data_IF_626499268638
#
_entry.id   IF_626499268638
#
_cell.length_a   1.000
_cell.length_b   1.000
_cell.length_c   1.000
_cell.angle_alpha   90.00
_cell.angle_beta   90.00
_cell.angle_gamma   90.00
#
_symmetry.space_group_name_H-M   'P 1'
#
loop_
_entity.id
_entity.type
_entity.pdbx_description
1 polymer ?
#
# COMPACT_ATOMS: atom_id res chain seq x y z
N UNK A 1 -3.52 -78.70 19.06
CA UNK A 1 -2.75 -78.50 18.16
C UNK A 1 -2.10 -76.94 18.42
N UNK A 2 -0.94 -76.99 18.77
CA UNK A 2 -0.24 -75.90 18.42
C UNK A 2 0.14 -74.59 19.08
N UNK A 3 0.81 -74.22 19.55
CA UNK A 3 1.29 -72.93 19.97
C UNK A 3 1.64 -71.35 19.28
N UNK A 4 1.98 -70.44 20.23
CA UNK A 4 3.16 -69.75 19.89
C UNK A 4 2.16 -68.00 19.65
N UNK A 5 3.35 -67.12 20.10
CA UNK A 5 3.69 -66.46 20.72
C UNK A 5 3.55 -65.29 20.56
N UNK A 6 4.10 -64.51 21.63
CA UNK A 6 4.27 -62.49 21.64
C UNK A 6 4.77 -61.85 20.74
N UNK A 7 4.05 -60.57 20.05
CA UNK A 7 5.43 -59.60 20.45
C UNK A 7 4.82 -57.79 20.39
N UNK A 8 5.00 -56.98 21.27
CA UNK A 8 4.29 -56.19 21.49
C UNK A 8 5.53 -54.94 20.29
N UNK A 9 4.84 -53.49 19.72
CA UNK A 9 5.48 -52.82 19.23
C UNK A 9 4.80 -51.35 18.85
N UNK A 10 5.05 -50.68 20.13
CA UNK A 10 4.54 -49.22 19.49
C UNK A 10 5.27 -48.41 18.72
N UNK A 11 4.78 -48.07 18.01
CA UNK A 11 5.64 -47.07 16.57
C UNK A 11 4.44 -45.48 16.48
N UNK A 12 5.80 -44.29 16.83
CA UNK A 12 5.73 -43.14 16.79
C UNK A 12 5.24 -42.25 15.96
N UNK A 13 4.71 -40.78 16.63
CA UNK A 13 4.49 -39.68 15.68
C UNK A 13 5.95 -39.63 15.04
N UNK A 14 5.61 -38.30 13.46
CA UNK A 14 6.01 -37.49 13.48
C UNK A 14 4.73 -36.17 12.85
N UNK A 15 4.55 -35.37 12.92
CA UNK A 15 5.04 -33.67 13.06
C UNK A 15 5.22 -33.70 11.29
N UNK A 16 4.48 -32.27 10.94
CA UNK A 16 4.41 -31.20 10.89
C UNK A 16 5.11 -30.32 10.77
N UNK A 17 5.98 -30.57 9.29
CA UNK A 17 6.45 -29.84 8.84
C UNK A 17 5.97 -29.59 7.16
N UNK A 18 4.93 -28.50 6.83
CA UNK A 18 4.54 -28.08 5.41
C UNK A 18 4.63 -26.92 5.20
N UNK A 19 4.04 -25.63 6.47
CA UNK A 19 3.36 -24.00 6.80
C UNK A 19 5.19 -23.18 6.34
N UNK A 20 6.38 -23.60 6.73
CA UNK A 20 6.93 -22.30 6.53
C UNK A 20 7.71 -22.14 5.69
N UNK A 21 7.62 -22.48 4.49
CA UNK A 21 8.39 -22.05 3.12
C UNK A 21 7.54 -20.91 2.31
N UNK A 22 6.27 -20.87 2.60
CA UNK A 22 5.42 -20.28 1.51
C UNK A 22 5.08 -18.61 2.25
N UNK A 23 5.62 -18.68 4.15
CA UNK A 23 5.52 -17.33 4.65
C UNK A 23 7.33 -16.59 4.36
N UNK A 24 8.30 -17.27 4.55
CA UNK A 24 9.61 -16.83 4.55
C UNK A 24 9.11 -16.31 2.78
N UNK A 25 8.96 -16.87 1.94
CA UNK A 25 9.36 -16.52 1.04
C UNK A 25 8.18 -14.86 0.16
N UNK A 26 7.31 -15.11 1.33
CA UNK A 26 6.28 -13.79 1.27
C UNK A 26 7.04 -12.90 1.96
N UNK A 27 7.94 -13.08 3.22
CA UNK A 27 8.47 -12.25 4.37
C UNK A 27 9.44 -11.58 3.36
N UNK A 28 10.38 -12.00 2.55
CA UNK A 28 11.75 -12.00 2.04
C UNK A 28 11.47 -10.91 0.76
N UNK A 29 10.05 -11.45 -0.28
CA UNK A 29 9.22 -10.37 -1.09
C UNK A 29 8.85 -8.86 -0.52
N UNK A 30 8.29 -8.91 0.82
CA UNK A 30 8.14 -7.88 1.33
C UNK A 30 9.11 -6.68 1.62
N UNK A 31 10.06 -7.14 2.38
CA UNK A 31 11.50 -6.81 2.75
C UNK A 31 12.39 -6.14 1.74
N UNK A 32 12.14 -7.19 0.22
CA UNK A 32 12.57 -6.24 -0.74
C UNK A 32 11.83 -4.79 -1.22
N UNK A 33 10.48 -4.78 -1.39
CA UNK A 33 9.85 -3.63 -2.05
C UNK A 33 10.03 -2.78 -0.68
N UNK A 34 10.29 -2.85 0.49
CA UNK A 34 10.68 -1.93 1.51
C UNK A 34 12.05 -1.53 1.35
N UNK A 35 12.97 -2.42 0.74
CA UNK A 35 14.42 -1.83 1.30
C UNK A 35 14.47 -0.74 -0.38
N UNK A 36 13.54 -1.29 -1.49
CA UNK A 36 13.07 -0.55 -2.92
C UNK A 36 12.69 1.06 -2.76
N UNK A 37 11.85 0.65 -1.39
CA UNK A 37 11.24 2.04 -1.05
C UNK A 37 12.34 2.89 -0.87
N UNK A 38 12.80 2.31 0.48
CA UNK A 38 13.69 3.31 1.67
C UNK A 38 14.79 3.79 0.66
N UNK A 39 15.70 3.12 -0.44
CA UNK A 39 16.20 3.70 -1.37
C UNK A 39 15.77 4.40 -1.73
N UNK A 40 14.48 4.25 -2.37
CA UNK A 40 13.92 5.41 -3.25
C UNK A 40 13.86 6.85 -2.60
N UNK A 41 13.51 6.90 -1.40
CA UNK A 41 13.23 7.64 -0.79
C UNK A 41 14.12 8.87 -0.66
N UNK A 42 15.26 7.94 0.42
CA UNK A 42 16.77 8.23 0.47
C UNK A 42 17.26 9.34 -1.01
N UNK A 43 17.22 8.99 -2.09
CA UNK A 43 17.26 9.72 -3.42
C UNK A 43 16.59 10.92 -3.31
N UNK A 44 15.00 11.04 -3.11
CA UNK A 44 13.78 12.16 -3.21
C UNK A 44 14.58 12.99 -1.88
N UNK A 45 14.32 12.11 -1.12
CA UNK A 45 14.85 13.15 0.37
C UNK A 45 16.68 13.54 0.55
N UNK A 46 17.45 13.46 -0.06
CA UNK A 46 18.69 13.90 0.15
C UNK A 46 18.93 14.53 1.59
N UNK A 47 19.05 13.73 2.28
CA UNK A 47 19.62 13.96 3.81
C UNK A 47 20.97 15.33 3.41
N UNK A 48 21.17 16.34 3.72
CA UNK A 48 22.37 17.02 3.32
C UNK A 48 22.86 16.53 4.73
N UNK A 49 24.13 16.23 4.71
CA UNK A 49 25.17 15.33 5.74
C UNK A 49 25.78 16.97 5.93
N UNK A 50 25.07 17.87 6.75
CA UNK A 50 25.81 18.34 7.81
C UNK A 50 26.66 18.44 8.87
N UNK A 51 28.15 18.36 8.57
CA UNK A 51 28.76 18.13 9.62
C UNK A 51 28.41 18.62 11.04
N UNK A 52 28.44 17.80 11.53
CA UNK A 52 28.30 17.72 13.59
C UNK A 52 28.01 19.08 14.01
N UNK A 53 26.54 18.91 14.25
CA UNK A 53 25.63 20.03 15.23
C UNK A 53 24.73 19.00 15.95
N UNK A 54 24.92 18.87 17.23
CA UNK A 54 24.13 18.63 18.12
C UNK A 54 22.86 19.59 17.99
N UNK A 55 21.94 18.57 17.29
CA UNK A 55 20.79 19.42 17.05
C UNK A 55 19.62 19.14 17.96
N UNK A 56 18.96 19.21 19.22
CA UNK A 56 17.58 19.28 19.32
C UNK A 56 16.41 20.02 18.33
N UNK A 57 16.63 20.25 17.56
CA UNK A 57 16.02 20.94 15.97
C UNK A 57 14.93 20.22 15.95
N UNK A 58 14.00 20.49 15.87
CA UNK A 58 12.89 20.20 15.39
C UNK A 58 12.73 20.12 13.74
N UNK A 59 12.39 18.90 13.15
CA UNK A 59 12.70 18.83 11.89
C UNK A 59 11.72 19.80 11.10
N UNK A 60 11.35 20.57 11.31
CA UNK A 60 10.28 21.73 10.84
C UNK A 60 10.71 22.38 9.54
N UNK A 61 12.27 22.79 9.39
CA UNK A 61 12.66 23.57 8.25
C UNK A 61 13.07 22.78 7.37
N UNK A 62 12.64 21.86 6.59
CA UNK A 62 12.68 21.48 5.80
C UNK A 62 11.57 21.01 4.89
N UNK A 63 11.03 21.82 3.97
CA UNK A 63 9.80 21.60 3.27
C UNK A 63 9.40 20.33 2.66
N UNK A 64 8.23 19.56 3.41
CA UNK A 64 8.17 18.61 3.14
C UNK A 64 7.43 18.63 1.15
N UNK A 65 8.34 17.54 0.85
CA UNK A 65 8.28 16.99 -0.63
C UNK A 65 6.59 17.42 -1.06
N UNK A 66 6.15 17.73 -1.83
CA UNK A 66 5.05 17.53 -2.61
C UNK A 66 4.59 16.10 -3.66
N UNK A 67 4.03 15.49 -3.52
CA UNK A 67 3.56 14.88 -4.52
C UNK A 67 2.24 15.03 -5.31
N UNK A 68 2.38 15.14 -6.41
CA UNK A 68 1.60 14.87 -7.27
C UNK A 68 0.91 13.71 -7.70
N UNK A 69 -0.36 13.31 -7.58
CA UNK A 69 -0.92 12.35 -8.02
C UNK A 69 -1.76 12.99 -9.49
N UNK A 70 -2.21 12.15 -10.50
CA UNK A 70 -2.87 11.72 -11.35
C UNK A 70 -3.99 10.28 -10.84
N UNK A 71 -5.10 10.75 -11.31
CA UNK A 71 -6.25 9.80 -10.94
C UNK A 71 -6.68 8.82 -11.88
N UNK A 72 -6.65 8.94 -13.44
CA UNK A 72 -7.38 7.78 -14.53
C UNK A 72 -6.09 7.17 -14.67
N UNK A 73 -6.23 5.68 -13.89
CA UNK A 73 -5.18 4.79 -14.40
C UNK A 73 -3.81 4.94 -13.53
N UNK A 74 -4.14 5.30 -12.65
CA UNK A 74 -3.24 6.04 -11.19
C UNK A 74 -3.99 5.65 -10.25
N UNK A 75 -5.30 6.49 -9.35
CA UNK A 75 -5.42 5.93 -8.29
C UNK A 75 -7.04 5.43 -8.56
N UNK A 76 -7.55 5.53 -9.34
CA UNK A 76 -8.56 4.78 -9.88
C UNK A 76 -8.92 4.49 -11.33
N UNK A 77 -9.96 3.67 -11.75
CA UNK A 77 -10.17 3.57 -13.02
C UNK A 77 -11.67 3.71 -13.09
N UNK A 78 -12.27 4.34 -13.86
CA UNK A 78 -13.80 5.28 -14.37
C UNK A 78 -14.58 4.71 -15.34
N UNK A 79 -15.40 3.99 -15.61
CA UNK A 79 -16.14 3.86 -16.60
C UNK A 79 -17.52 4.28 -17.07
N UNK A 80 -18.26 4.34 -18.16
CA UNK A 80 -19.51 4.42 -18.49
C UNK A 80 -20.43 3.22 -18.45
N UNK A 81 -19.77 2.25 -18.14
CA UNK A 81 -20.62 0.69 -18.18
C UNK A 81 -19.77 0.20 -16.59
N UNK A 82 -21.00 -1.00 -16.28
CA UNK A 82 -20.14 -1.29 -14.92
C UNK A 82 -19.34 -2.67 -15.52
N UNK A 83 -18.18 -2.71 -14.98
CA UNK A 83 -17.24 -3.89 -15.76
C UNK A 83 -16.84 -5.09 -14.95
N UNK A 84 -16.70 -4.49 -13.16
CA UNK A 84 -16.19 -4.84 -12.35
C UNK A 84 -17.43 -5.29 -10.73
N UNK A 85 -17.15 -6.12 -10.12
CA UNK A 85 -18.14 -5.94 -9.18
C UNK A 85 -18.35 -5.25 -8.02
N UNK A 86 -16.64 -4.66 -7.85
CA UNK A 86 -15.89 -3.81 -6.61
C UNK A 86 -16.16 -1.78 -7.36
N UNK A 87 -17.07 -1.52 -8.73
CA UNK A 87 -17.24 -0.53 -9.28
C UNK A 87 -18.60 0.29 -8.53
N UNK A 88 -18.13 1.68 -7.53
CA UNK A 88 -19.06 2.30 -7.33
C UNK A 88 -19.73 3.27 -8.37
N UNK A 89 -21.27 3.43 -8.18
CA UNK A 89 -21.84 4.30 -9.33
C UNK A 89 -21.77 5.61 -9.06
N UNK A 90 -21.43 6.84 -9.35
CA UNK A 90 -20.87 8.38 -8.64
C UNK A 90 -21.85 8.89 -9.38
N UNK A 91 -23.19 9.28 -9.15
CA UNK A 91 -24.29 9.89 -9.90
C UNK A 91 -23.67 11.31 -10.13
N UNK A 92 -22.91 12.34 -9.26
CA UNK A 92 -22.67 13.72 -9.76
C UNK A 92 -22.16 13.50 -11.61
N UNK A 93 -21.01 12.56 -11.53
CA UNK A 93 -20.46 12.76 -13.23
C UNK A 93 -20.46 11.77 -13.81
N UNK A 94 -21.47 10.35 -13.68
CA UNK A 94 -22.30 9.15 -14.27
C UNK A 94 -21.39 8.63 -14.90
N UNK A 95 -20.45 7.73 -14.32
CA UNK A 95 -19.30 7.07 -13.90
C UNK A 95 -19.10 5.85 -12.85
N UNK A 96 -19.72 4.78 -13.44
CA UNK A 96 -19.04 3.51 -12.45
C UNK A 96 -17.39 3.97 -12.02
N UNK A 97 -16.80 4.18 -10.91
CA UNK A 97 -15.85 3.82 -10.91
C UNK A 97 -15.15 3.05 -9.59
N UNK A 98 -14.07 2.56 -10.02
CA UNK A 98 -13.00 1.35 -9.26
C UNK A 98 -11.66 2.09 -8.52
N UNK A 99 -11.69 1.94 -7.12
CA UNK A 99 -10.30 2.77 -6.15
C UNK A 99 -9.66 1.47 -6.33
N UNK A 100 -8.25 1.73 -6.51
CA UNK A 100 -6.67 1.14 -7.07
C UNK A 100 -6.80 0.24 -5.42
N UNK A 101 -6.59 -1.33 -5.62
CA UNK A 101 -6.42 -1.93 -4.57
C UNK A 101 -5.37 -1.21 -3.97
N UNK A 102 -5.86 -1.24 -2.13
CA UNK A 102 -4.67 -0.10 -1.24
C UNK A 102 -4.50 1.10 -1.73
N UNK A 103 -5.37 1.57 -2.21
CA UNK A 103 -5.08 2.99 -2.65
C UNK A 103 -5.50 4.03 -1.44
N UNK A 104 -5.85 3.73 -0.72
CA UNK A 104 -6.21 4.72 0.61
C UNK A 104 -5.08 4.59 1.77
N UNK A 105 -4.44 3.41 1.91
CA UNK A 105 -3.44 3.02 2.35
C UNK A 105 -2.14 3.89 2.36
N UNK A 106 -1.55 3.29 0.97
CA UNK A 106 -0.48 4.12 0.09
C UNK A 106 -0.94 5.89 -0.05
N UNK A 107 -1.90 6.25 0.56
CA UNK A 107 -2.46 7.60 0.15
C UNK A 107 -1.94 8.21 1.75
N UNK A 108 -2.41 7.34 3.01
CA UNK A 108 -1.83 7.18 4.28
C UNK A 108 -0.88 7.42 4.51
N UNK A 109 0.20 6.52 3.67
CA UNK A 109 1.64 6.30 4.21
C UNK A 109 2.37 7.48 3.82
N UNK A 110 2.02 8.20 2.20
CA UNK A 110 2.66 9.53 1.43
C UNK A 110 2.26 10.49 2.19
N UNK A 111 1.12 10.84 3.46
CA UNK A 111 0.82 12.05 4.01
C UNK A 111 1.74 12.16 5.14
N UNK A 112 1.80 11.07 5.92
CA UNK A 112 3.33 11.21 6.94
C UNK A 112 4.18 12.03 6.43
N UNK A 113 4.93 11.82 4.94
CA UNK A 113 6.28 12.42 4.52
C UNK A 113 6.54 13.31 3.73
N UNK A 114 4.95 13.13 2.91
CA UNK A 114 4.71 14.40 2.11
C UNK A 114 3.66 15.21 1.82
N UNK A 115 4.02 16.44 1.56
CA UNK A 115 1.82 17.08 1.03
C UNK A 115 1.78 16.61 -0.45
N UNK A 116 0.63 16.42 -0.41
CA UNK A 116 -0.53 15.44 -1.91
C UNK A 116 -1.33 16.74 -2.23
N UNK A 117 -0.98 16.46 -3.40
CA UNK A 117 -2.08 17.33 -4.53
C UNK A 117 -2.49 16.45 -5.93
N UNK A 118 -3.89 16.63 -6.26
CA UNK A 118 -3.94 15.94 -7.37
C UNK A 118 -3.95 17.24 -8.71
N UNK A 119 -3.37 16.72 -9.76
CA UNK A 119 -3.37 16.89 -10.98
C UNK A 119 -3.61 16.11 -12.16
N UNK A 120 -5.08 15.95 -12.78
CA UNK A 120 -5.54 15.12 -13.61
C UNK A 120 -6.04 16.11 -15.19
N UNK A 121 -6.07 15.27 -16.22
CA UNK A 121 -6.57 15.44 -17.38
C UNK A 121 -8.05 15.39 -17.50
N UNK A 122 -8.80 14.94 -16.40
CA UNK A 122 -10.31 15.40 -16.09
C UNK A 122 -11.01 16.62 -15.95
N UNK A 123 -12.24 16.95 -16.26
CA UNK A 123 -12.92 18.07 -15.84
C UNK A 123 -12.60 18.36 -14.50
N UNK A 124 -13.33 19.59 -14.33
CA UNK A 124 -13.27 20.07 -12.69
C UNK A 124 -13.97 19.62 -12.02
N UNK A 125 -15.38 19.32 -12.34
CA UNK A 125 -16.20 18.68 -12.05
C UNK A 125 -16.29 16.75 -11.24
N UNK A 126 -15.09 16.68 -12.48
CA UNK A 126 -15.14 14.87 -12.45
C UNK A 126 -13.71 15.12 -11.55
N UNK A 127 -12.70 15.44 -11.31
CA UNK A 127 -11.71 15.51 -10.19
C UNK A 127 -12.71 15.79 -8.88
N UNK A 128 -13.06 16.89 -8.45
CA UNK A 128 -13.89 17.22 -7.39
C UNK A 128 -14.62 15.90 -7.24
N UNK A 129 -15.37 14.90 -7.41
CA UNK A 129 -16.30 13.82 -7.04
C UNK A 129 -15.11 12.81 -7.04
N UNK A 130 -14.31 12.99 -7.56
CA UNK A 130 -13.25 11.49 -7.22
C UNK A 130 -12.23 12.15 -5.85
N UNK A 131 -12.00 13.26 -5.94
CA UNK A 131 -11.67 13.52 -4.85
C UNK A 131 -12.30 13.53 -3.73
N UNK A 132 -13.35 13.83 -3.96
CA UNK A 132 -14.81 13.25 -2.40
C UNK A 132 -14.56 11.99 -1.98
N UNK A 133 -14.95 11.05 -2.79
CA UNK A 133 -14.80 9.55 -3.18
C UNK A 133 -13.20 8.69 -2.48
N UNK A 134 -12.25 9.30 -2.76
CA UNK A 134 -10.94 9.23 -2.03
C UNK A 134 -10.65 10.05 -0.81
N UNK A 135 -10.97 10.89 -0.39
CA UNK A 135 -11.20 11.63 0.85
C UNK A 135 -12.27 12.74 1.46
N UNK A 136 -12.93 12.09 1.67
CA UNK A 136 -14.57 12.66 1.97
C UNK A 136 -14.11 13.29 3.22
N UNK A 137 -12.66 13.23 3.66
CA UNK A 137 -12.57 14.52 5.08
C UNK A 137 -12.00 15.69 4.80
N UNK A 138 -11.41 15.24 3.65
CA UNK A 138 -10.09 16.56 3.08
C UNK A 138 -9.34 16.90 3.80
N UNK A 139 -8.40 15.50 4.43
CA UNK A 139 -7.54 15.48 5.09
C UNK A 139 -6.21 14.97 4.22
N UNK A 140 -6.24 14.72 2.88
CA UNK A 140 -5.17 13.84 1.99
C UNK A 140 -4.78 14.90 1.04
N UNK A 141 -5.64 15.93 0.56
CA UNK A 141 -5.10 16.85 -0.66
C UNK A 141 -5.76 18.34 -0.34
N UNK A 142 -4.78 18.69 -0.36
CA UNK A 142 -4.42 20.45 0.24
C UNK A 142 -4.72 20.96 -1.48
#
# INVERSE_FOLDING_TARGET
MDESNANKQETKKPEEEAGISKVEEKKGKLNRLKNMWDGFMQRLCPRRTRNGVNSDSSSNDIPKLTVVFDLDSTLIYSTKKKQFSNQEWVNPIRYHVAIRPHCREVLQSVREIADMMVYSAGTPKYVHHIVQLLDPEKTLFK
#
